data_IF_111664672934
#
_entry.id   IF_111664672934
#
_cell.length_a   1.000
_cell.length_b   1.000
_cell.length_c   1.000
_cell.angle_alpha   90.00
_cell.angle_beta   90.00
_cell.angle_gamma   90.00
#
_symmetry.space_group_name_H-M   'P 1'
#
loop_
_entity.id
_entity.type
_entity.pdbx_description
1 polymer ?
#
# COMPACT_ATOMS: atom_id res chain seq x y z
N UNK A 1 -17.12 3.76 -15.91
CA UNK A 1 -16.82 2.76 -15.45
C UNK A 1 -15.13 2.88 -15.90
N UNK A 2 -14.58 2.83 -16.71
CA UNK A 2 -12.85 3.24 -16.64
C UNK A 2 -12.34 4.24 -16.15
N UNK A 3 -13.26 5.04 -16.05
CA UNK A 3 -12.17 6.55 -14.90
C UNK A 3 -12.59 5.92 -13.68
N UNK A 4 -13.60 5.60 -13.41
CA UNK A 4 -13.46 4.97 -11.38
C UNK A 4 -12.25 4.08 -11.37
N UNK A 5 -12.27 3.07 -12.41
CA UNK A 5 -11.00 2.05 -12.38
C UNK A 5 -9.55 2.89 -11.99
N UNK A 6 -9.54 3.78 -13.16
CA UNK A 6 -8.34 4.45 -13.07
C UNK A 6 -8.02 5.18 -11.88
N UNK A 7 -9.20 5.98 -11.10
CA UNK A 7 -8.91 6.60 -10.05
C UNK A 7 -8.64 5.42 -9.18
N UNK A 8 -9.73 4.82 -8.71
CA UNK A 8 -9.00 3.66 -7.42
C UNK A 8 -7.76 3.04 -7.68
N UNK A 9 -7.07 2.92 -8.73
CA UNK A 9 -5.71 2.66 -8.86
C UNK A 9 -4.89 3.55 -8.71
N UNK A 10 -4.83 5.16 -8.82
CA UNK A 10 -4.38 6.34 -8.48
C UNK A 10 -4.36 6.56 -6.76
N UNK A 11 -5.41 6.33 -6.49
CA UNK A 11 -5.64 6.45 -5.45
C UNK A 11 -4.91 6.12 -4.25
N UNK A 12 -4.81 4.51 -4.10
CA UNK A 12 -4.02 4.04 -3.55
C UNK A 12 -2.90 4.53 -3.29
N UNK A 13 -1.97 4.34 -4.48
CA UNK A 13 -0.40 4.69 -4.17
C UNK A 13 -0.26 6.10 -3.57
N UNK A 14 -1.24 6.88 -4.12
CA UNK A 14 -1.00 8.21 -3.64
C UNK A 14 -1.32 8.13 -1.84
N UNK A 15 -2.04 7.52 -1.45
CA UNK A 15 -2.46 7.47 0.00
C UNK A 15 -1.03 6.56 0.82
N UNK A 16 -0.48 6.19 -0.15
CA UNK A 16 0.83 5.31 0.17
C UNK A 16 1.79 5.74 0.42
N UNK A 17 2.13 7.27 -0.30
CA UNK A 17 3.21 7.90 -1.04
C UNK A 17 3.00 9.24 0.47
N UNK A 18 1.93 9.65 0.66
CA UNK A 18 1.84 10.56 1.52
C UNK A 18 2.16 9.75 3.16
N UNK A 19 1.65 8.49 2.99
CA UNK A 19 1.99 7.96 4.64
C UNK A 19 3.55 7.69 4.55
N UNK A 20 4.38 7.75 3.95
CA UNK A 20 5.88 7.46 3.23
C UNK A 20 6.38 9.02 3.91
N UNK A 21 5.93 9.64 3.26
CA UNK A 21 6.45 11.06 3.72
C UNK A 21 6.06 11.45 5.45
N UNK A 22 4.98 11.24 5.38
CA UNK A 22 4.88 11.50 7.27
C UNK A 22 5.78 10.65 7.83
N UNK A 23 6.05 9.66 7.83
CA UNK A 23 7.31 8.76 8.23
C UNK A 23 8.66 9.03 8.14
N UNK A 24 8.92 9.68 6.98
CA UNK A 24 10.14 10.79 6.93
C UNK A 24 10.37 11.17 8.01
N UNK A 25 9.54 12.30 8.41
CA UNK A 25 9.44 13.63 8.86
C UNK A 25 9.19 13.33 10.49
N UNK A 26 8.70 12.73 11.00
CA UNK A 26 8.57 11.46 11.82
C UNK A 26 10.15 10.98 12.93
N UNK A 27 10.44 10.32 11.56
CA UNK A 27 12.25 9.72 11.84
C UNK A 27 12.86 11.24 11.65
N UNK A 28 12.92 12.00 11.13
CA UNK A 28 13.99 13.47 11.63
C UNK A 28 13.78 14.26 12.62
N UNK A 29 11.89 13.90 13.15
CA UNK A 29 11.75 14.43 14.51
C UNK A 29 12.25 13.66 15.81
N UNK A 30 12.51 12.75 15.97
CA UNK A 30 12.90 11.94 16.66
C UNK A 30 14.32 11.30 17.43
N UNK A 31 14.74 12.09 18.48
CA UNK A 31 16.03 12.69 18.63
C UNK A 31 16.78 11.55 19.55
N UNK A 32 16.67 10.40 20.38
CA UNK A 32 16.63 9.54 21.67
C UNK A 32 16.73 7.87 21.76
N UNK A 33 15.65 7.55 21.19
CA UNK A 33 15.33 6.57 20.98
C UNK A 33 16.01 5.02 19.95
N UNK A 34 16.97 4.44 19.86
CA UNK A 34 17.39 3.70 18.70
C UNK A 34 16.56 2.36 18.14
N UNK A 35 15.84 1.34 19.59
CA UNK A 35 15.22 0.90 19.12
C UNK A 35 13.71 1.07 17.93
N UNK A 36 12.94 2.80 18.61
CA UNK A 36 12.00 3.17 18.03
C UNK A 36 12.52 3.59 16.40
N UNK A 37 13.64 4.24 16.27
CA UNK A 37 14.03 4.61 15.02
C UNK A 37 14.41 3.07 14.11
N UNK A 38 14.60 1.97 14.55
CA UNK A 38 14.92 0.97 14.07
C UNK A 38 13.53 0.22 13.15
N UNK A 39 12.58 0.39 14.55
CA UNK A 39 10.88 -0.09 14.01
C UNK A 39 10.66 1.11 13.09
N UNK A 40 11.41 2.31 12.94
CA UNK A 40 10.60 3.63 12.08
C UNK A 40 11.13 3.67 11.12
N UNK A 41 12.42 2.46 10.69
CA UNK A 41 13.24 2.23 9.69
C UNK A 41 12.50 1.03 8.92
N UNK A 42 12.33 0.04 9.25
CA UNK A 42 11.74 -1.22 8.66
C UNK A 42 10.07 -1.00 7.96
N UNK A 43 8.93 -0.22 8.95
CA UNK A 43 7.94 0.28 8.83
C UNK A 43 7.61 0.78 7.44
N UNK A 44 9.12 1.93 7.53
CA UNK A 44 9.30 2.59 5.92
C UNK A 44 9.29 1.73 4.79
N UNK A 45 10.51 0.93 5.47
CA UNK A 45 11.27 0.30 3.75
C UNK A 45 9.53 -0.74 3.66
N UNK A 46 8.97 -1.46 4.54
CA UNK A 46 7.78 -1.86 4.50
C UNK A 46 6.97 -1.25 3.44
N UNK A 47 6.78 0.08 3.80
CA UNK A 47 5.48 0.83 3.13
C UNK A 47 5.74 0.97 2.11
N UNK A 48 7.27 1.28 1.56
CA UNK A 48 8.09 2.09 0.63
C UNK A 48 7.72 0.81 -0.70
N UNK A 49 8.07 -0.38 0.01
CA UNK A 49 8.04 -2.03 -0.98
C UNK A 49 6.51 -1.74 -1.30
N UNK A 50 5.42 -1.83 -0.14
CA UNK A 50 4.02 -2.16 -0.33
C UNK A 50 3.37 -0.75 -1.11
N UNK A 51 4.07 0.11 -1.53
CA UNK A 51 3.60 1.78 -2.34
C UNK A 51 4.08 1.43 -3.87
N UNK A 52 4.75 0.40 -3.93
CA UNK A 52 5.41 0.00 -5.37
C UNK A 52 4.69 -1.08 -5.66
N UNK A 53 4.94 -2.35 -4.78
CA UNK A 53 3.91 -3.32 -4.98
C UNK A 53 2.68 -3.33 -5.33
N UNK A 54 1.82 -2.54 -4.82
CA UNK A 54 -0.07 -2.41 -5.31
C UNK A 54 0.03 -2.00 -6.56
N UNK A 55 0.71 -1.18 -6.46
CA UNK A 55 -0.03 -0.69 -8.19
C UNK A 55 0.56 -1.79 -9.14
N UNK A 56 1.40 -2.20 -9.19
CA UNK A 56 2.23 -3.53 -9.75
C UNK A 56 1.12 -4.78 -9.66
N UNK A 57 0.45 -5.11 -8.81
CA UNK A 57 -0.16 -6.08 -8.30
C UNK A 57 -1.76 -5.62 -8.74
N UNK A 58 -2.04 -4.47 -8.67
CA UNK A 58 -3.22 -3.88 -9.19
C UNK A 58 -3.43 -3.68 -10.66
N UNK A 59 -1.94 -3.20 -11.79
CA UNK A 59 -2.07 -3.80 -12.88
C UNK A 59 -1.96 -5.40 -12.89
N UNK A 60 -1.67 -6.39 -12.64
CA UNK A 60 -1.32 -7.49 -13.08
C UNK A 60 -2.97 -8.02 -12.11
N UNK A 61 -3.64 -7.40 -11.49
CA UNK A 61 -4.88 -8.13 -10.99
C UNK A 61 -5.69 -9.05 -11.68
N UNK A 62 -5.17 -9.44 -13.04
CA UNK A 62 -6.54 -9.72 -14.18
C UNK A 62 -4.79 -10.17 -15.41
N UNK A 63 -5.22 -11.75 -14.97
CA UNK A 63 -4.45 -12.37 -16.40
C UNK A 63 -5.20 -13.07 -17.42
N UNK A 64 -5.39 -12.21 -18.22
CA UNK A 64 -4.87 -10.68 -18.87
C UNK A 64 -5.61 -9.67 -18.62
N UNK A 65 -4.65 -9.19 -18.38
CA UNK A 65 -5.43 -7.17 -18.33
C UNK A 65 -6.25 -6.88 -18.82
N UNK A 66 -6.61 -7.06 -20.05
CA UNK A 66 -7.46 -7.46 -20.91
C UNK A 66 -8.87 -7.59 -20.31
N UNK A 67 -8.92 -8.74 -19.78
CA UNK A 67 -10.29 -9.39 -19.65
C UNK A 67 -11.12 -7.84 -18.52
N UNK A 68 -10.37 -7.47 -17.84
CA UNK A 68 -11.18 -6.10 -17.27
C UNK A 68 -11.94 -5.45 -17.80
N UNK A 69 -11.66 -5.35 -18.86
CA UNK A 69 -12.29 -4.48 -20.39
C UNK A 69 -13.48 -4.78 -21.04
N UNK A 70 -12.89 -6.18 -21.21
CA UNK A 70 -13.52 -7.13 -22.28
C UNK A 70 -14.09 -8.70 -21.11
N UNK A 71 -14.99 -8.83 -20.97
CA UNK A 71 -15.53 -9.88 -20.08
C UNK A 71 -15.75 -11.11 -20.86
N UNK A 72 -15.70 -11.02 -22.43
CA UNK A 72 -15.80 -12.52 -23.24
C UNK A 72 -14.05 -13.05 -23.49
N UNK A 73 -13.08 -12.24 -23.02
CA UNK A 73 -11.94 -13.08 -22.77
C UNK A 73 -12.03 -14.16 -21.71
N UNK A 74 -11.39 -15.10 -22.01
CA UNK A 74 -10.86 -15.89 -21.16
C UNK A 74 -9.74 -15.95 -20.33
N UNK A 75 -9.70 -15.84 -18.82
CA UNK A 75 -9.01 -15.43 -17.77
C UNK A 75 -9.19 -15.36 -16.30
N UNK A 76 -7.99 -15.25 -15.62
CA UNK A 76 -8.22 -15.61 -14.42
C UNK A 76 -8.32 -13.66 -13.13
N UNK A 77 -9.19 -13.31 -12.91
CA UNK A 77 -8.94 -12.01 -12.41
C UNK A 77 -9.18 -12.43 -10.70
N UNK A 78 -8.00 -11.92 -9.77
CA UNK A 78 -8.24 -11.77 -8.30
C UNK A 78 -9.47 -11.39 -8.00
N UNK A 79 -10.38 -11.57 -6.64
CA UNK A 79 -11.13 -11.06 -6.17
C UNK A 79 -10.88 -9.61 -5.28
N UNK A 80 -11.35 -8.27 -5.79
CA UNK A 80 -11.34 -6.94 -5.46
C UNK A 80 -10.67 -7.55 -3.79
N UNK A 81 -11.97 -7.97 -3.31
CA UNK A 81 -12.13 -8.17 -2.19
C UNK A 81 -11.06 -8.83 -1.47
N UNK A 82 -10.62 -9.71 -1.47
CA UNK A 82 -9.10 -10.40 -1.09
C UNK A 82 -7.92 -9.66 -1.61
N UNK A 83 -7.72 -8.65 -2.30
CA UNK A 83 -6.71 -8.01 -2.44
C UNK A 83 -6.87 -6.81 -1.43
N UNK A 84 -8.26 -5.93 -1.06
CA UNK A 84 -8.00 -5.34 0.01
C UNK A 84 -8.17 -5.66 1.27
N UNK A 85 -8.70 -7.01 1.48
CA UNK A 85 -7.93 -7.55 2.64
C UNK A 85 -6.90 -7.80 2.92
N UNK A 86 -6.21 -7.91 2.48
CA UNK A 86 -4.60 -8.40 2.32
C UNK A 86 -4.20 -7.18 2.59
N UNK A 87 -4.37 -5.88 1.36
CA UNK A 87 -3.79 -4.57 1.65
C UNK A 87 -4.33 -3.89 3.19
N UNK A 88 -5.25 -4.13 3.65
CA UNK A 88 -5.31 -3.46 4.57
C UNK A 88 -4.93 -3.73 5.76
N UNK A 89 -4.51 -5.40 5.72
CA UNK A 89 -4.05 -5.94 7.08
C UNK A 89 -2.87 -5.67 6.91
N UNK A 90 -1.67 -5.47 5.84
CA UNK A 90 0.00 -5.23 6.01
C UNK A 90 -0.35 -3.48 6.35
N UNK A 91 -1.35 -2.19 6.01
CA UNK A 91 -1.40 -1.10 6.48
C UNK A 91 -1.67 -1.37 7.96
N UNK A 92 -2.70 -1.90 8.67
CA UNK A 92 -2.74 -1.93 10.19
C UNK A 92 -1.69 -2.40 10.89
N UNK A 93 -0.70 -3.60 10.11
CA UNK A 93 0.44 -3.95 10.94
C UNK A 93 1.17 -2.61 10.85
N UNK A 94 1.56 -2.18 9.66
CA UNK A 94 2.55 -0.66 9.89
C UNK A 94 1.65 0.40 10.40
N UNK A 95 0.95 0.49 11.03
CA UNK A 95 0.46 1.74 11.72
C UNK A 95 0.23 1.26 13.13
N UNK A 96 0.79 0.04 13.75
CA UNK A 96 0.59 -0.37 15.08
C UNK A 96 1.91 -0.01 16.04
N UNK A 97 2.75 0.23 15.08
CA UNK A 97 4.30 0.76 15.90
C UNK A 97 3.72 2.08 15.64
N UNK A 98 3.50 2.83 14.51
CA UNK A 98 3.33 4.38 15.20
C UNK A 98 2.44 4.70 16.29
N UNK A 99 1.40 3.93 16.68
CA UNK A 99 0.00 4.04 17.70
C UNK A 99 1.26 3.68 18.91
N UNK A 100 2.16 2.69 19.07
CA UNK A 100 2.53 2.44 19.77
C UNK A 100 3.57 3.48 20.80
N UNK A 101 3.63 4.15 19.85
CA UNK A 101 5.04 5.42 19.75
C UNK A 101 4.51 6.38 21.02
N UNK A 102 5.19 6.62 22.33
CA UNK A 102 4.98 7.41 23.58
C UNK A 102 4.53 8.42 22.89
N UNK A 103 3.57 9.12 22.98
CA UNK A 103 3.35 11.04 22.56
C UNK A 103 4.50 11.68 23.63
#
# INVERSE_FOLDING_TARGET
MKWNYANSIIYNPILALVKVSFLMTLIKLRSQNKWINLCLWGTLIVNGCFAVAAPLACILQCNPISKYWNPSIQGRCVDAGAYTVSTSSIVLMTDVPILLMPS
#
